data_IF_995228007043
#
_entry.id   IF_995228007043
#
_cell.length_a   1.000
_cell.length_b   1.000
_cell.length_c   1.000
_cell.angle_alpha   90.00
_cell.angle_beta   90.00
_cell.angle_gamma   90.00
#
_symmetry.space_group_name_H-M   'P 1'
#
loop_
_entity.id
_entity.type
_entity.pdbx_description
1 polymer ?
2 water ?
#
# COMPACT_ATOMS: atom_id res chain seq x y z
N UNK A 1 -49.40 21.79 -0.53
CA UNK A 1 -48.62 21.00 0.45
C UNK A 1 -47.61 21.90 1.13
N UNK A 2 -47.98 22.42 2.29
CA UNK A 2 -47.11 23.34 2.96
C UNK A 2 -45.68 22.91 3.35
N UNK A 3 -45.48 21.96 4.29
CA UNK A 3 -44.09 21.61 4.65
C UNK A 3 -43.18 21.24 3.49
N UNK A 4 -42.06 21.96 3.35
CA UNK A 4 -41.12 21.68 2.28
C UNK A 4 -39.75 22.20 2.71
N UNK A 5 -38.85 21.28 3.01
CA UNK A 5 -37.53 21.67 3.50
C UNK A 5 -36.43 21.72 2.44
N UNK A 6 -35.41 22.52 2.72
CA UNK A 6 -34.23 22.58 1.86
C UNK A 6 -33.35 21.53 2.56
N UNK A 7 -32.83 20.57 1.80
CA UNK A 7 -32.03 19.50 2.37
C UNK A 7 -30.58 19.85 2.65
N UNK A 8 -30.05 19.30 3.73
CA UNK A 8 -28.65 19.52 4.10
C UNK A 8 -27.73 18.83 3.09
N UNK A 9 -26.70 19.55 2.64
CA UNK A 9 -25.74 19.00 1.69
C UNK A 9 -24.32 19.00 2.24
N UNK A 10 -23.57 17.93 1.95
CA UNK A 10 -22.16 17.87 2.32
C UNK A 10 -21.39 17.55 1.04
N UNK A 11 -20.09 17.84 1.04
CA UNK A 11 -19.26 17.62 -0.13
C UNK A 11 -18.38 16.39 -0.02
N UNK A 12 -18.17 15.73 -1.17
CA UNK A 12 -17.29 14.58 -1.26
C UNK A 12 -16.40 14.87 -2.46
N UNK A 13 -15.09 14.89 -2.22
CA UNK A 13 -14.12 15.17 -3.26
C UNK A 13 -13.04 14.10 -3.31
N UNK A 14 -12.77 13.62 -4.52
CA UNK A 14 -11.74 12.60 -4.70
C UNK A 14 -11.14 12.66 -6.09
N UNK A 15 -10.05 11.93 -6.27
CA UNK A 15 -9.36 11.85 -7.55
C UNK A 15 -9.49 10.42 -8.02
N UNK A 16 -10.21 10.21 -9.12
CA UNK A 16 -10.40 8.87 -9.64
C UNK A 16 -9.08 8.33 -10.18
N UNK A 17 -8.86 7.03 -10.00
CA UNK A 17 -7.64 6.39 -10.49
C UNK A 17 -8.01 5.23 -11.40
N UNK A 18 -7.26 5.07 -12.49
CA UNK A 18 -7.52 3.98 -13.43
C UNK A 18 -7.49 2.65 -12.68
N UNK A 19 -8.40 1.76 -13.04
CA UNK A 19 -8.44 0.46 -12.40
C UNK A 19 -9.09 0.42 -11.04
N UNK A 20 -9.53 1.58 -10.55
CA UNK A 20 -10.17 1.65 -9.24
C UNK A 20 -11.56 2.25 -9.39
N UNK A 21 -12.57 1.38 -9.48
CA UNK A 21 -13.97 1.80 -9.63
C UNK A 21 -14.43 2.56 -8.39
N UNK A 22 -15.40 3.45 -8.57
CA UNK A 22 -15.94 4.20 -7.45
C UNK A 22 -16.59 3.21 -6.48
N UNK A 23 -17.14 2.13 -7.03
CA UNK A 23 -17.78 1.12 -6.20
C UNK A 23 -19.17 1.48 -5.72
N UNK A 24 -19.85 2.36 -6.46
CA UNK A 24 -21.19 2.79 -6.08
C UNK A 24 -22.25 2.32 -7.06
N UNK A 25 -23.28 1.64 -6.55
CA UNK A 25 -24.41 1.21 -7.38
C UNK A 25 -25.43 2.33 -7.20
N UNK A 26 -25.87 2.94 -8.29
CA UNK A 26 -26.80 4.08 -8.21
C UNK A 26 -28.22 3.75 -8.61
N UNK A 27 -29.16 4.43 -7.96
CA UNK A 27 -30.60 4.26 -8.21
C UNK A 27 -31.12 5.67 -8.47
N UNK A 28 -31.66 5.95 -9.67
CA UNK A 28 -32.15 7.30 -9.92
C UNK A 28 -33.46 7.68 -9.24
N UNK A 29 -33.57 8.95 -8.89
CA UNK A 29 -34.80 9.48 -8.31
C UNK A 29 -34.89 10.96 -8.67
N UNK A 30 -36.01 11.60 -8.32
CA UNK A 30 -36.19 12.98 -8.69
C UNK A 30 -35.15 13.98 -8.20
N UNK A 31 -34.56 13.75 -7.04
CA UNK A 31 -33.57 14.72 -6.57
C UNK A 31 -32.11 14.35 -6.84
N UNK A 32 -31.84 13.12 -7.25
CA UNK A 32 -30.47 12.74 -7.51
C UNK A 32 -30.34 11.25 -7.63
N UNK A 33 -29.16 10.74 -7.32
CA UNK A 33 -28.92 9.31 -7.39
C UNK A 33 -28.62 8.70 -6.04
N UNK A 34 -29.47 7.77 -5.62
CA UNK A 34 -29.27 7.11 -4.34
C UNK A 34 -28.18 6.06 -4.46
N UNK A 35 -27.35 5.99 -3.44
CA UNK A 35 -26.31 4.98 -3.41
C UNK A 35 -27.02 3.73 -2.90
N UNK A 36 -27.43 2.86 -3.83
CA UNK A 36 -28.14 1.63 -3.50
C UNK A 36 -27.20 0.63 -2.82
N UNK A 37 -25.92 0.74 -3.12
CA UNK A 37 -24.91 -0.12 -2.52
C UNK A 37 -23.53 0.47 -2.79
N UNK A 38 -22.55 0.13 -1.95
CA UNK A 38 -21.21 0.63 -2.17
C UNK A 38 -20.20 -0.34 -1.58
N UNK A 39 -19.06 -0.45 -2.25
CA UNK A 39 -18.02 -1.35 -1.81
C UNK A 39 -16.96 -0.56 -1.06
N UNK A 40 -16.82 -0.88 0.22
CA UNK A 40 -15.87 -0.21 1.09
C UNK A 40 -14.44 -0.53 0.67
N UNK A 41 -13.54 0.42 0.87
CA UNK A 41 -12.14 0.20 0.51
C UNK A 41 -11.65 0.76 -0.82
N UNK A 42 -12.52 1.41 -1.59
CA UNK A 42 -12.09 1.96 -2.88
C UNK A 42 -11.39 3.32 -2.76
N UNK A 43 -12.05 4.27 -2.12
CA UNK A 43 -11.50 5.61 -1.92
C UNK A 43 -11.73 6.05 -0.48
N UNK A 44 -10.70 6.62 0.15
CA UNK A 44 -10.80 7.08 1.54
C UNK A 44 -11.95 8.06 1.77
N UNK A 45 -12.15 8.99 0.83
CA UNK A 45 -13.22 9.97 0.97
C UNK A 45 -14.61 9.32 0.94
N UNK A 46 -14.77 8.26 0.16
CA UNK A 46 -16.05 7.57 0.12
C UNK A 46 -16.24 6.83 1.44
N UNK A 47 -15.20 6.12 1.88
CA UNK A 47 -15.30 5.38 3.12
C UNK A 47 -15.59 6.28 4.31
N UNK A 48 -14.98 7.46 4.32
CA UNK A 48 -15.18 8.37 5.45
C UNK A 48 -16.46 9.20 5.41
N UNK A 49 -16.94 9.53 4.22
CA UNK A 49 -18.13 10.39 4.13
C UNK A 49 -19.43 9.82 3.58
N UNK A 50 -19.38 8.70 2.86
CA UNK A 50 -20.59 8.14 2.26
C UNK A 50 -21.12 6.85 2.88
N UNK A 51 -22.43 6.67 2.79
CA UNK A 51 -23.09 5.49 3.33
C UNK A 51 -24.23 5.09 2.39
N UNK A 52 -24.61 3.82 2.45
CA UNK A 52 -25.73 3.32 1.65
C UNK A 52 -26.94 4.17 1.99
N UNK A 53 -27.66 4.59 0.96
CA UNK A 53 -28.84 5.41 1.17
C UNK A 53 -28.60 6.89 0.94
N UNK A 54 -27.34 7.31 0.96
CA UNK A 54 -27.07 8.73 0.71
C UNK A 54 -27.48 9.04 -0.72
N UNK A 55 -27.87 10.28 -0.98
CA UNK A 55 -28.30 10.69 -2.31
C UNK A 55 -27.37 11.75 -2.87
N UNK A 56 -26.72 11.42 -3.98
CA UNK A 56 -25.81 12.36 -4.63
C UNK A 56 -26.71 13.28 -5.46
N UNK A 57 -26.62 14.59 -5.19
CA UNK A 57 -27.46 15.59 -5.85
C UNK A 57 -26.79 16.51 -6.86
N UNK A 58 -25.46 16.54 -6.86
CA UNK A 58 -24.71 17.34 -7.83
C UNK A 58 -23.42 16.60 -8.14
N UNK A 59 -23.05 16.55 -9.41
CA UNK A 59 -21.84 15.83 -9.79
C UNK A 59 -21.02 16.73 -10.70
N UNK A 60 -19.79 17.02 -10.28
CA UNK A 60 -18.89 17.90 -11.02
C UNK A 60 -19.57 19.14 -11.56
N UNK A 61 -20.34 19.80 -10.70
CA UNK A 61 -21.01 21.04 -11.07
C UNK A 61 -22.40 20.93 -11.67
N UNK A 62 -22.79 19.74 -12.12
CA UNK A 62 -24.12 19.59 -12.71
C UNK A 62 -25.13 19.08 -11.69
N UNK A 63 -26.20 19.86 -11.50
CA UNK A 63 -27.27 19.46 -10.58
C UNK A 63 -27.95 18.23 -11.18
N UNK A 64 -28.19 17.21 -10.36
CA UNK A 64 -28.80 15.98 -10.84
C UNK A 64 -30.32 15.94 -10.73
N UNK A 65 -30.92 16.89 -10.02
CA UNK A 65 -32.38 16.88 -9.90
C UNK A 65 -33.07 16.87 -11.26
N UNK A 66 -34.02 15.96 -11.42
CA UNK A 66 -34.78 15.87 -12.65
C UNK A 66 -34.11 15.30 -13.88
N UNK A 67 -32.83 14.97 -13.80
CA UNK A 67 -32.16 14.45 -14.97
C UNK A 67 -32.48 12.99 -15.23
N UNK A 68 -32.57 12.60 -16.51
CA UNK A 68 -32.84 11.20 -16.84
C UNK A 68 -31.61 10.44 -16.37
N UNK A 69 -31.78 9.20 -15.93
CA UNK A 69 -30.63 8.45 -15.46
C UNK A 69 -29.60 8.25 -16.57
N UNK A 70 -30.06 8.18 -17.81
CA UNK A 70 -29.11 8.03 -18.91
C UNK A 70 -28.13 9.21 -18.98
N UNK A 71 -28.56 10.39 -18.51
CA UNK A 71 -27.69 11.57 -18.48
C UNK A 71 -26.84 11.53 -17.21
N UNK A 72 -27.47 11.36 -16.04
CA UNK A 72 -26.69 11.31 -14.81
C UNK A 72 -25.61 10.23 -14.86
N UNK A 73 -25.98 9.03 -15.29
CA UNK A 73 -25.02 7.95 -15.36
C UNK A 73 -23.85 8.32 -16.29
N UNK A 74 -24.15 8.95 -17.42
CA UNK A 74 -23.12 9.37 -18.37
C UNK A 74 -22.14 10.32 -17.71
N UNK A 75 -22.64 11.19 -16.85
CA UNK A 75 -21.77 12.15 -16.17
C UNK A 75 -20.78 11.41 -15.25
N UNK A 76 -21.30 10.46 -14.47
CA UNK A 76 -20.43 9.68 -13.59
C UNK A 76 -19.41 8.89 -14.42
N UNK A 77 -19.88 8.22 -15.46
CA UNK A 77 -19.01 7.39 -16.29
C UNK A 77 -17.93 8.20 -17.00
N UNK A 78 -18.23 9.45 -17.31
CA UNK A 78 -17.29 10.30 -18.02
C UNK A 78 -16.20 10.95 -17.18
N UNK A 79 -16.25 10.78 -15.86
CA UNK A 79 -15.24 11.38 -14.99
C UNK A 79 -14.01 10.49 -14.90
N UNK A 80 -12.89 10.97 -15.45
CA UNK A 80 -11.64 10.21 -15.43
C UNK A 80 -10.68 10.67 -14.35
N UNK A 81 -10.93 11.86 -13.80
CA UNK A 81 -10.04 12.39 -12.78
C UNK A 81 -10.76 12.98 -11.58
N UNK A 82 -10.74 14.30 -11.47
CA UNK A 82 -11.38 14.97 -10.35
C UNK A 82 -12.88 14.71 -10.28
N UNK A 83 -13.35 14.41 -9.07
CA UNK A 83 -14.76 14.15 -8.83
C UNK A 83 -15.17 14.98 -7.61
N UNK A 84 -16.17 15.84 -7.81
CA UNK A 84 -16.68 16.69 -6.74
C UNK A 84 -18.18 16.51 -6.68
N UNK A 85 -18.68 16.00 -5.56
CA UNK A 85 -20.11 15.76 -5.43
C UNK A 85 -20.73 16.47 -4.24
N UNK A 86 -22.02 16.80 -4.38
CA UNK A 86 -22.80 17.35 -3.28
C UNK A 86 -23.73 16.18 -2.97
N UNK A 87 -23.94 15.93 -1.69
CA UNK A 87 -24.71 14.78 -1.24
C UNK A 87 -25.61 15.11 -0.04
N UNK A 88 -26.74 14.42 0.07
CA UNK A 88 -27.61 14.60 1.23
C UNK A 88 -27.85 13.22 1.86
N UNK A 89 -27.93 13.18 3.19
CA UNK A 89 -28.17 11.94 3.94
C UNK A 89 -29.64 12.01 4.36
N UNK A 90 -30.52 11.28 3.66
CA UNK A 90 -31.96 11.27 3.92
C UNK A 90 -32.44 10.45 5.10
N UNK A 91 -32.06 10.88 6.29
CA UNK A 91 -32.46 10.18 7.50
C UNK A 91 -33.19 11.12 8.44
N UNK A 92 -34.51 11.27 8.26
CA UNK A 92 -35.25 12.16 9.15
C UNK A 92 -35.46 11.40 10.46
N UNK B 1 31.45 -37.13 11.77
CA UNK B 1 30.85 -36.36 12.89
C UNK B 1 29.35 -36.27 12.73
N UNK B 2 28.74 -37.44 12.65
CA UNK B 2 27.31 -37.61 12.46
C UNK B 2 26.30 -36.46 12.58
N UNK B 3 25.96 -35.95 13.79
CA UNK B 3 24.97 -34.86 13.81
C UNK B 3 25.25 -33.66 12.90
N UNK B 4 24.34 -33.38 11.97
CA UNK B 4 24.52 -32.25 11.05
C UNK B 4 23.20 -31.77 10.49
N UNK B 5 22.91 -30.49 10.65
CA UNK B 5 21.64 -30.00 10.15
C UNK B 5 21.63 -28.59 9.56
N UNK B 6 20.50 -28.35 8.92
CA UNK B 6 20.01 -27.16 8.25
C UNK B 6 20.56 -25.76 8.37
N UNK B 7 20.11 -25.15 9.45
CA UNK B 7 20.37 -23.76 9.73
C UNK B 7 19.21 -23.24 8.91
N UNK B 8 18.07 -23.06 9.57
CA UNK B 8 16.89 -22.55 8.89
C UNK B 8 17.21 -21.13 8.45
N UNK B 9 16.76 -20.77 7.26
CA UNK B 9 17.02 -19.44 6.71
C UNK B 9 15.73 -18.66 6.52
N UNK B 10 15.87 -17.34 6.44
CA UNK B 10 14.75 -16.45 6.19
C UNK B 10 15.30 -15.35 5.28
N UNK B 11 14.42 -14.72 4.50
CA UNK B 11 14.86 -13.70 3.56
C UNK B 11 14.65 -12.25 3.99
N UNK B 12 15.53 -11.39 3.48
CA UNK B 12 15.49 -9.96 3.74
C UNK B 12 15.74 -9.28 2.40
N UNK B 13 14.68 -8.77 1.79
CA UNK B 13 14.79 -8.10 0.49
C UNK B 13 14.55 -6.61 0.64
N UNK B 14 15.42 -5.79 0.05
CA UNK B 14 15.27 -4.35 0.15
C UNK B 14 15.65 -3.63 -1.14
N UNK B 15 15.32 -2.34 -1.21
CA UNK B 15 15.62 -1.52 -2.38
C UNK B 15 16.78 -0.59 -2.04
N UNK B 16 17.91 -0.79 -2.73
CA UNK B 16 19.09 0.03 -2.49
C UNK B 16 19.05 1.44 -3.10
N UNK B 17 18.24 2.32 -2.52
CA UNK B 17 18.13 3.70 -2.99
C UNK B 17 19.35 4.50 -2.52
N UNK B 18 20.31 4.68 -3.42
CA UNK B 18 21.56 5.40 -3.16
C UNK B 18 21.49 6.48 -2.09
N UNK B 19 22.54 6.54 -1.28
CA UNK B 19 22.59 7.52 -0.20
C UNK B 19 22.38 6.81 1.11
N UNK B 20 22.53 5.49 1.11
CA UNK B 20 22.34 4.75 2.34
C UNK B 20 23.30 3.61 2.56
N UNK B 21 23.97 3.65 3.70
CA UNK B 21 24.87 2.59 4.07
C UNK B 21 23.81 1.59 4.54
N UNK B 22 23.95 0.32 4.18
CA UNK B 22 22.96 -0.65 4.61
C UNK B 22 22.87 -0.64 6.13
N UNK B 23 23.89 -0.06 6.76
CA UNK B 23 23.92 0.03 8.21
C UNK B 23 24.45 -1.22 8.88
N UNK B 24 24.74 -2.24 8.08
CA UNK B 24 25.25 -3.51 8.57
C UNK B 24 26.76 -3.50 8.86
N UNK B 25 27.14 -3.86 10.08
CA UNK B 25 28.55 -3.98 10.41
C UNK B 25 28.73 -5.49 10.31
N UNK B 26 29.74 -5.95 9.59
CA UNK B 26 29.93 -7.39 9.37
C UNK B 26 31.15 -8.07 9.99
N UNK B 27 31.03 -9.39 10.16
CA UNK B 27 32.08 -10.25 10.72
C UNK B 27 32.12 -11.55 9.90
N UNK B 28 33.27 -11.84 9.27
CA UNK B 28 33.38 -13.06 8.46
C UNK B 28 33.60 -14.38 9.17
N UNK B 29 32.85 -15.39 8.74
CA UNK B 29 33.03 -16.73 9.25
C UNK B 29 32.77 -17.71 8.12
N UNK B 30 32.99 -18.99 8.40
CA UNK B 30 32.83 -20.01 7.40
C UNK B 30 31.47 -20.11 6.72
N UNK B 31 30.40 -19.73 7.41
CA UNK B 31 29.11 -19.87 6.76
C UNK B 31 28.54 -18.59 6.16
N UNK B 32 29.12 -17.45 6.50
CA UNK B 32 28.63 -16.20 5.96
C UNK B 32 29.18 -15.01 6.70
N UNK B 33 28.45 -13.89 6.68
CA UNK B 33 28.89 -12.70 7.39
C UNK B 33 28.00 -12.41 8.58
N UNK B 34 28.61 -12.38 9.76
CA UNK B 34 27.90 -12.11 11.01
C UNK B 34 27.61 -10.62 11.12
N UNK B 35 26.40 -10.28 11.54
CA UNK B 35 26.03 -8.88 11.71
C UNK B 35 26.53 -8.39 13.07
N UNK B 36 27.44 -7.42 13.06
CA UNK B 36 27.99 -6.87 14.29
C UNK B 36 27.13 -5.73 14.82
N UNK B 37 26.69 -4.85 13.92
CA UNK B 37 25.86 -3.72 14.30
C UNK B 37 24.75 -3.50 13.27
N UNK B 38 23.62 -2.99 13.74
CA UNK B 38 22.47 -2.73 12.88
C UNK B 38 21.77 -1.44 13.27
N UNK B 39 22.47 -0.32 13.14
CA UNK B 39 21.92 0.98 13.48
C UNK B 39 20.51 1.13 12.91
N UNK B 40 19.51 0.99 13.78
CA UNK B 40 18.10 1.11 13.41
C UNK B 40 17.91 1.26 11.91
N UNK B 41 17.97 0.14 11.21
CA UNK B 41 17.84 0.11 9.76
C UNK B 41 16.92 1.10 9.06
N UNK B 42 17.03 1.12 7.74
CA UNK B 42 16.23 2.01 6.91
C UNK B 42 15.52 1.18 5.84
N UNK B 43 15.11 -0.02 6.24
CA UNK B 43 14.39 -0.94 5.37
C UNK B 43 13.52 -1.78 6.27
N UNK B 44 12.20 -1.71 6.08
CA UNK B 44 11.29 -2.50 6.93
C UNK B 44 11.82 -3.91 7.10
N UNK B 45 12.52 -4.38 6.08
CA UNK B 45 13.10 -5.71 6.07
C UNK B 45 14.15 -5.87 7.17
N UNK B 46 15.15 -5.00 7.15
CA UNK B 46 16.24 -5.04 8.12
C UNK B 46 15.77 -4.75 9.54
N UNK B 47 14.98 -3.69 9.69
CA UNK B 47 14.47 -3.27 10.99
C UNK B 47 13.59 -4.31 11.67
N UNK B 48 12.73 -4.97 10.90
CA UNK B 48 11.83 -5.95 11.48
C UNK B 48 12.26 -7.40 11.30
N UNK B 49 13.46 -7.63 10.77
CA UNK B 49 13.91 -9.01 10.57
C UNK B 49 15.33 -9.32 11.04
N UNK B 50 16.21 -8.32 11.06
CA UNK B 50 17.59 -8.55 11.46
C UNK B 50 17.97 -8.09 12.86
N UNK B 51 18.94 -8.79 13.45
CA UNK B 51 19.45 -8.46 14.78
C UNK B 51 20.93 -8.79 14.88
N UNK B 52 21.63 -8.13 15.80
CA UNK B 52 23.05 -8.38 15.99
C UNK B 52 23.25 -9.87 16.22
N UNK B 53 24.23 -10.44 15.54
CA UNK B 53 24.49 -11.86 15.70
C UNK B 53 23.95 -12.72 14.58
N UNK B 54 23.01 -12.19 13.79
CA UNK B 54 22.45 -12.95 12.68
C UNK B 54 23.54 -13.15 11.64
N UNK B 55 23.46 -14.23 10.88
CA UNK B 55 24.48 -14.49 9.86
C UNK B 55 23.88 -14.49 8.47
N UNK B 56 24.36 -13.58 7.63
CA UNK B 56 23.89 -13.49 6.25
C UNK B 56 24.66 -14.57 5.50
N UNK B 57 23.93 -15.51 4.92
CA UNK B 57 24.53 -16.64 4.22
C UNK B 57 24.50 -16.58 2.69
N UNK B 58 23.69 -15.68 2.13
CA UNK B 58 23.63 -15.53 0.69
C UNK B 58 23.30 -14.08 0.37
N UNK B 59 23.99 -13.52 -0.62
CA UNK B 59 23.77 -12.14 -1.01
C UNK B 59 23.52 -12.09 -2.51
N UNK B 60 22.35 -11.59 -2.89
CA UNK B 60 21.98 -11.51 -4.30
C UNK B 60 22.30 -12.76 -5.10
N UNK B 61 21.98 -13.92 -4.54
CA UNK B 61 22.23 -15.16 -5.25
C UNK B 61 23.57 -15.83 -5.00
N UNK B 62 24.56 -15.07 -4.54
CA UNK B 62 25.87 -15.67 -4.28
C UNK B 62 25.96 -16.22 -2.86
N UNK B 63 26.16 -17.53 -2.73
CA UNK B 63 26.32 -18.14 -1.41
C UNK B 63 27.61 -17.55 -0.81
N UNK B 64 27.55 -17.16 0.46
CA UNK B 64 28.72 -16.58 1.11
C UNK B 64 29.59 -17.61 1.83
N UNK B 65 29.11 -18.84 1.95
CA UNK B 65 29.90 -19.86 2.64
C UNK B 65 31.28 -20.03 1.99
N UNK B 66 32.30 -20.02 2.83
CA UNK B 66 33.66 -20.20 2.36
C UNK B 66 34.29 -19.07 1.59
N UNK B 67 33.56 -18.00 1.31
CA UNK B 67 34.16 -16.90 0.56
C UNK B 67 35.08 -16.03 1.39
N UNK B 68 36.20 -15.59 0.80
CA UNK B 68 37.12 -14.73 1.55
C UNK B 68 36.33 -13.46 1.84
N UNK B 69 36.59 -12.83 2.98
CA UNK B 69 35.86 -11.61 3.30
C UNK B 69 36.09 -10.51 2.26
N UNK B 70 37.27 -10.51 1.64
CA UNK B 70 37.59 -9.52 0.60
C UNK B 70 36.58 -9.63 -0.53
N UNK B 71 36.07 -10.83 -0.77
CA UNK B 71 35.07 -11.03 -1.81
C UNK B 71 33.68 -10.64 -1.31
N UNK B 72 33.25 -11.21 -0.18
CA UNK B 72 31.93 -10.90 0.34
C UNK B 72 31.76 -9.39 0.59
N UNK B 73 32.76 -8.75 1.19
CA UNK B 73 32.68 -7.31 1.45
C UNK B 73 32.40 -6.56 0.15
N UNK B 74 33.13 -6.93 -0.91
CA UNK B 74 32.96 -6.29 -2.21
C UNK B 74 31.54 -6.49 -2.75
N UNK B 75 30.95 -7.65 -2.48
CA UNK B 75 29.59 -7.92 -2.93
C UNK B 75 28.62 -6.94 -2.28
N UNK B 76 28.73 -6.77 -0.96
CA UNK B 76 27.86 -5.85 -0.23
C UNK B 76 28.07 -4.42 -0.71
N UNK B 77 29.33 -4.03 -0.86
CA UNK B 77 29.68 -2.68 -1.30
C UNK B 77 29.09 -2.34 -2.66
N UNK B 78 29.00 -3.34 -3.53
CA UNK B 78 28.46 -3.11 -4.87
C UNK B 78 26.95 -3.23 -4.99
N UNK B 79 26.27 -3.33 -3.85
CA UNK B 79 24.82 -3.45 -3.86
C UNK B 79 24.14 -2.22 -4.46
N UNK B 80 23.40 -2.43 -5.54
CA UNK B 80 22.67 -1.35 -6.21
C UNK B 80 21.38 -1.88 -6.79
N UNK B 81 20.26 -1.39 -6.26
CA UNK B 81 18.97 -1.83 -6.73
C UNK B 81 18.38 -2.88 -5.80
N UNK B 82 17.65 -3.83 -6.37
CA UNK B 82 17.03 -4.89 -5.58
C UNK B 82 18.06 -5.78 -4.89
N UNK B 83 18.14 -5.66 -3.57
CA UNK B 83 19.05 -6.46 -2.76
C UNK B 83 18.27 -7.57 -2.07
N UNK B 84 18.76 -8.80 -2.18
CA UNK B 84 18.09 -9.95 -1.56
C UNK B 84 19.09 -10.76 -0.74
N UNK B 85 18.77 -11.00 0.53
CA UNK B 85 19.66 -11.76 1.40
C UNK B 85 18.99 -12.93 2.10
N UNK B 86 19.75 -14.00 2.29
CA UNK B 86 19.27 -15.16 3.02
C UNK B 86 20.04 -15.05 4.32
N UNK B 87 19.34 -15.27 5.43
CA UNK B 87 19.93 -15.12 6.76
C UNK B 87 19.53 -16.27 7.69
N UNK B 88 20.37 -16.54 8.68
CA UNK B 88 20.06 -17.57 9.66
C UNK B 88 20.32 -17.00 11.05
N UNK B 89 19.45 -17.36 11.99
CA UNK B 89 19.58 -16.90 13.36
C UNK B 89 20.09 -18.10 14.15
N UNK B 90 21.38 -18.09 14.51
CA UNK B 90 22.09 -19.14 15.27
C UNK B 90 21.76 -19.20 16.75
N UNK B 91 20.55 -19.63 17.07
CA UNK B 91 20.12 -19.77 18.45
C UNK B 91 19.55 -21.17 18.54
N UNK B 92 20.41 -22.17 18.81
CA UNK B 92 20.04 -23.59 18.92
C UNK B 92 18.75 -23.86 19.69
#
# INVERSE_FOLDING_TARGET
GIPRNSLEKFNVDLMKKAGKELGLSLSPNEIGCTIADLIQGQYPEIDSKLQRGDIITKFNGDALEGLPFQVSYALFKGANGKVSMEVTRPKPAAAS
GIPRNSLEKFNVDLMKKAGKELGLSLSPNEIGCTIADLIQGQYPEIDSKLQRGDIITKFNGDALEGLPFQVSYALFKGANGKVSMEVTRPKPAAAS
#
